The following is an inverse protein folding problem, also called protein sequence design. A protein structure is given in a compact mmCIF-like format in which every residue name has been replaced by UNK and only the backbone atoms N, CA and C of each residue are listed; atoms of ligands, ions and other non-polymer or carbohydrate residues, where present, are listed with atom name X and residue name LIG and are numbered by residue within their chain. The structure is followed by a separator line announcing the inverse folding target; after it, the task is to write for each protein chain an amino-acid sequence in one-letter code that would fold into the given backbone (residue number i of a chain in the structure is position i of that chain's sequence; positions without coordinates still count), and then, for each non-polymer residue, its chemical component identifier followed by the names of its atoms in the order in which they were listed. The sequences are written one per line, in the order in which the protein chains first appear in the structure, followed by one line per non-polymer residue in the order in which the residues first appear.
data_IF_422062352573
#
_entry.id   IF_422062352573
#
_cell.length_a   1.000
_cell.length_b   1.000
_cell.length_c   1.000
_cell.angle_alpha   90.00
_cell.angle_beta   90.00
_cell.angle_gamma   90.00
#
_symmetry.space_group_name_H-M   'P 1'
#
loop_
_entity.id
_entity.type
_entity.pdbx_description
1 polymer ?
#
# COMPACT_ATOMS: atom_id res chain seq x y z
N UNK A 1 -14.79 -70.58 46.25
CA UNK A 1 -14.08 -69.51 46.37
C UNK A 1 -13.78 -69.22 44.75
N UNK A 2 -14.19 -69.53 43.95
CA UNK A 2 -14.20 -69.96 42.15
C UNK A 2 -15.03 -68.84 41.45
N UNK A 3 -16.24 -68.51 41.50
CA UNK A 3 -17.04 -68.23 41.41
C UNK A 3 -17.24 -67.06 41.10
N UNK A 4 -16.40 -66.01 42.48
CA UNK A 4 -16.07 -64.49 42.56
C UNK A 4 -15.33 -64.06 41.62
N UNK A 5 -14.16 -64.65 41.19
CA UNK A 5 -12.96 -64.61 40.08
C UNK A 5 -13.79 -64.21 39.00
N UNK A 6 -14.30 -65.21 38.08
CA UNK A 6 -15.09 -64.69 36.88
C UNK A 6 -15.73 -64.05 36.76
N UNK A 7 -16.67 -63.36 37.26
CA UNK A 7 -17.58 -62.23 37.65
C UNK A 7 -16.61 -60.81 37.02
N UNK A 8 -15.81 -60.53 38.08
CA UNK A 8 -14.61 -59.64 38.04
C UNK A 8 -14.16 -59.70 36.04
N UNK A 9 -13.94 -60.70 35.91
CA UNK A 9 -12.93 -61.10 33.75
C UNK A 9 -14.04 -60.16 33.54
N UNK A 10 -15.65 -60.67 33.26
CA UNK A 10 -16.65 -60.28 32.66
C UNK A 10 -16.94 -58.69 33.10
N UNK A 11 -17.09 -58.48 34.03
CA UNK A 11 -17.21 -56.89 34.26
C UNK A 11 -16.06 -56.17 33.82
N UNK A 12 -14.66 -56.83 33.70
CA UNK A 12 -13.42 -55.64 32.62
C UNK A 12 -13.99 -56.28 31.50
N UNK A 13 -14.14 -56.80 30.77
CA UNK A 13 -14.15 -56.77 29.75
C UNK A 13 -15.61 -56.39 29.40
N UNK A 14 -16.74 -56.07 29.17
CA UNK A 14 -17.43 -55.44 29.48
C UNK A 14 -17.52 -53.89 29.41
N UNK A 15 -16.62 -53.30 30.46
CA UNK A 15 -16.19 -51.77 30.63
C UNK A 15 -15.18 -51.66 29.73
N UNK A 16 -14.34 -52.44 28.79
CA UNK A 16 -13.55 -51.90 27.76
C UNK A 16 -14.13 -52.63 26.64
N UNK A 17 -14.77 -52.93 26.53
CA UNK A 17 -15.93 -52.89 25.15
C UNK A 17 -16.55 -51.62 24.97
N UNK A 18 -17.63 -51.33 26.11
CA UNK A 18 -18.06 -50.15 26.07
C UNK A 18 -17.26 -48.96 25.90
N UNK A 19 -15.88 -48.37 26.31
CA UNK A 19 -15.43 -47.55 26.00
C UNK A 19 -14.64 -47.77 24.84
N UNK A 20 -13.98 -49.21 24.16
CA UNK A 20 -13.90 -49.13 22.32
C UNK A 20 -14.79 -48.83 22.01
N UNK A 21 -16.03 -49.11 22.07
CA UNK A 21 -17.35 -48.65 21.17
C UNK A 21 -17.54 -46.82 21.31
N UNK A 22 -17.23 -46.30 22.50
CA UNK A 22 -16.82 -44.85 23.00
C UNK A 22 -16.13 -44.24 22.08
N UNK A 23 -14.73 -45.02 22.22
CA UNK A 23 -13.65 -44.52 21.34
C UNK A 23 -13.48 -44.34 19.76
N UNK A 24 -14.17 -45.38 19.36
CA UNK A 24 -14.47 -45.79 17.84
C UNK A 24 -15.80 -44.55 17.50
N UNK A 25 -16.64 -44.29 17.97
CA UNK A 25 -17.89 -43.24 17.75
C UNK A 25 -17.47 -41.81 17.96
N UNK A 26 -16.33 -41.55 18.86
CA UNK A 26 -15.60 -40.31 19.24
C UNK A 26 -15.13 -40.44 17.79
N UNK A 27 -13.98 -41.07 17.15
CA UNK A 27 -13.15 -40.99 16.50
C UNK A 27 -13.94 -41.15 14.93
N UNK A 28 -15.08 -41.58 14.87
CA UNK A 28 -15.50 -41.60 13.74
C UNK A 28 -16.64 -39.82 13.89
N UNK A 29 -16.88 -39.42 14.82
CA UNK A 29 -16.87 -38.45 15.12
C UNK A 29 -16.19 -36.82 14.35
N UNK A 30 -14.16 -37.17 15.16
CA UNK A 30 -13.48 -36.21 14.13
C UNK A 30 -13.14 -36.91 12.91
N UNK A 31 -13.67 -37.42 12.26
CA UNK A 31 -13.50 -37.98 11.00
C UNK A 31 -13.94 -37.59 9.51
N UNK A 32 -14.64 -36.45 10.20
CA UNK A 32 -16.07 -35.87 9.44
C UNK A 32 -15.58 -34.34 8.99
N UNK A 33 -14.27 -34.62 8.13
CA UNK A 33 -13.05 -33.62 7.62
C UNK A 33 -14.29 -32.79 6.37
N UNK A 34 -14.96 -31.54 7.15
CA UNK A 34 -15.52 -31.30 6.53
C UNK A 34 -15.16 -30.58 4.90
N UNK A 35 -15.58 -30.98 4.46
CA UNK A 35 -15.12 -30.27 2.64
C UNK A 35 -15.61 -29.19 2.57
N UNK A 36 -14.50 -28.56 1.80
CA UNK A 36 -14.61 -27.05 1.65
C UNK A 36 -14.15 -26.77 0.42
N UNK A 37 -13.98 -25.47 -0.25
CA UNK A 37 -13.59 -24.74 -0.92
C UNK A 37 -12.85 -23.73 -0.94
N UNK A 38 -11.54 -22.80 -1.13
CA UNK A 38 -11.47 -21.78 -0.52
C UNK A 38 -10.74 -20.93 -2.11
N UNK A 39 -11.46 -19.70 -2.32
CA UNK A 39 -11.37 -19.18 -3.63
C UNK A 39 -10.90 -17.44 -2.80
N UNK A 40 -10.27 -17.14 -3.94
CA UNK A 40 -10.24 -15.64 -4.03
C UNK A 40 -10.82 -15.14 -5.11
N UNK A 41 -11.27 -13.64 -4.24
CA UNK A 41 -12.31 -12.95 -4.96
C UNK A 41 -11.21 -11.44 -5.11
N UNK A 42 -11.10 -10.62 -6.01
CA UNK A 42 -10.30 -9.38 -6.61
C UNK A 42 -11.46 -8.02 -6.81
N UNK A 43 -11.22 -7.21 -6.59
CA UNK A 43 -11.55 -5.87 -6.89
C UNK A 43 -10.33 -5.01 -7.11
N UNK A 44 -10.69 -4.37 -8.28
CA UNK A 44 -9.65 -3.01 -8.89
C UNK A 44 -10.22 -1.98 -9.06
N UNK A 45 -9.70 -0.88 -8.43
CA UNK A 45 -10.39 0.23 -8.90
C UNK A 45 -9.20 1.28 -9.62
N UNK A 46 -9.66 2.02 -10.66
CA UNK A 46 -8.57 3.45 -11.12
C UNK A 46 -9.27 4.11 -10.51
N UNK A 47 -8.55 5.28 -9.46
CA UNK A 47 -9.20 6.90 -9.22
C UNK A 47 -8.10 7.99 -9.37
N UNK A 48 -8.24 8.92 -9.21
CA UNK A 48 -7.28 10.26 -9.29
C UNK A 48 -6.83 10.28 -7.52
N UNK A 49 -5.30 10.65 -7.72
CA UNK A 49 -4.88 10.75 -6.70
C UNK A 49 -5.40 11.85 -6.36
N UNK A 50 -5.67 12.66 -4.84
CA UNK A 50 -6.03 13.41 -4.30
C UNK A 50 -5.15 14.61 -3.40
N UNK A 51 -3.98 14.13 -3.60
CA UNK A 51 -2.67 14.81 -3.09
C UNK A 51 -1.65 14.67 -4.38
N UNK A 52 -0.64 15.71 -4.57
CA UNK A 52 0.35 15.70 -4.65
C UNK A 52 1.44 16.51 -4.30
N UNK A 53 2.99 15.70 -4.07
CA UNK A 53 4.02 16.27 -3.46
C UNK A 53 4.75 16.00 -4.25
N UNK A 54 5.18 17.62 -4.68
CA UNK A 54 6.31 18.23 -5.70
C UNK A 54 7.78 18.61 -4.93
N UNK A 55 8.75 18.14 -5.33
CA UNK A 55 10.01 18.28 -4.63
C UNK A 55 11.05 18.62 -6.05
N UNK A 56 11.57 20.23 -5.69
CA UNK A 56 12.31 20.55 -6.51
C UNK A 56 13.90 20.93 -5.72
N UNK A 57 14.98 20.02 -6.10
CA UNK A 57 15.91 20.35 -5.47
C UNK A 57 16.87 21.10 -6.70
N UNK A 58 17.41 22.07 -5.84
CA UNK A 58 18.65 22.88 -6.40
C UNK A 58 19.77 23.07 -5.82
N UNK A 59 21.30 22.97 -6.53
CA UNK A 59 22.46 22.93 -6.19
C UNK A 59 22.88 24.69 -6.63
N UNK A 60 23.61 24.96 -5.66
CA UNK A 60 24.53 26.13 -5.88
C UNK A 60 26.06 25.86 -5.05
N UNK A 61 26.77 26.60 -6.11
CA UNK A 61 28.62 26.23 -6.19
C UNK A 61 29.20 27.53 -5.83
N UNK A 62 29.80 27.68 -4.88
CA UNK A 62 31.20 29.00 -4.91
C UNK A 62 32.12 28.49 -4.65
N UNK A 63 33.06 30.01 -4.78
CA UNK A 63 34.71 29.63 -4.14
C UNK A 63 34.43 30.84 -3.03
N UNK A 64 33.48 31.44 -3.25
CA UNK A 64 33.22 32.56 -2.05
C UNK A 64 31.94 32.07 -1.15
N UNK A 65 31.84 32.55 -0.14
CA UNK A 65 30.94 31.80 1.10
C UNK A 65 29.90 33.03 1.05
N UNK A 66 30.16 34.10 0.74
CA UNK A 66 29.25 35.22 0.74
C UNK A 66 28.16 35.28 -0.44
N UNK A 67 28.88 34.99 -1.75
CA UNK A 67 27.91 34.56 -2.62
C UNK A 67 27.67 33.76 -3.13
N UNK A 68 27.92 32.89 -2.42
CA UNK A 68 27.27 30.88 -2.01
C UNK A 68 25.83 31.15 -1.47
N UNK A 69 25.74 32.21 -0.60
CA UNK A 69 24.45 32.57 0.58
C UNK A 69 23.64 33.71 -0.26
N UNK A 70 24.22 34.54 -1.49
CA UNK A 70 23.41 35.35 -1.94
C UNK A 70 22.32 34.73 -3.31
N UNK A 71 23.56 33.76 -3.57
CA UNK A 71 23.10 32.35 -4.62
C UNK A 71 21.68 31.71 -4.37
N UNK A 72 21.84 31.03 -3.03
CA UNK A 72 20.67 30.32 -2.40
C UNK A 72 19.54 31.21 -1.83
N UNK A 73 19.72 32.44 -1.35
CA UNK A 73 18.86 33.18 -1.17
C UNK A 73 17.89 33.82 -2.71
N UNK A 74 18.35 34.07 -3.60
CA UNK A 74 18.24 34.49 -4.70
C UNK A 74 17.29 33.02 -5.37
N UNK A 75 18.05 31.74 -5.13
CA UNK A 75 17.64 31.11 -6.09
C UNK A 75 16.10 30.62 -5.52
N UNK A 76 16.23 30.29 -4.06
CA UNK A 76 15.11 29.98 -2.90
C UNK A 76 14.29 31.01 -3.59
N UNK A 77 14.37 32.43 -3.76
CA UNK A 77 13.41 33.34 -3.80
C UNK A 77 12.86 33.11 -5.72
N UNK A 78 13.40 32.97 -6.09
CA UNK A 78 12.73 32.60 -7.42
C UNK A 78 11.62 31.76 -7.75
N UNK A 79 12.11 30.34 -6.94
CA UNK A 79 11.31 28.99 -7.27
C UNK A 79 10.52 29.26 -6.20
N UNK A 80 10.36 30.04 -5.02
CA UNK A 80 8.75 30.45 -4.49
C UNK A 80 8.43 30.94 -5.24
N UNK A 81 8.79 32.74 -5.81
CA UNK A 81 8.05 33.01 -6.78
C UNK A 81 7.36 32.46 -7.93
N UNK A 82 7.80 31.91 -8.65
CA UNK A 82 7.59 31.01 -9.41
C UNK A 82 6.42 30.01 -9.33
N UNK A 83 6.27 29.21 -7.84
CA UNK A 83 5.28 28.36 -7.11
C UNK A 83 4.14 29.35 -6.40
N UNK A 84 4.37 30.69 -6.48
CA UNK A 84 3.18 31.65 -5.76
C UNK A 84 2.33 31.76 -7.10
N UNK A 85 3.42 32.34 -8.44
CA UNK A 85 2.53 32.71 -9.74
C UNK A 85 1.63 31.54 -10.24
N UNK A 86 2.28 30.10 -9.86
CA UNK A 86 1.28 29.20 -10.31
C UNK A 86 0.32 29.22 -9.61
N UNK A 87 -0.10 29.80 -8.84
CA UNK A 87 -1.11 29.80 -8.00
C UNK A 87 -1.63 28.60 -6.72
N UNK A 88 0.22 27.88 -6.51
CA UNK A 88 0.63 27.60 -4.67
C UNK A 88 0.14 28.53 -3.91
N UNK A 89 -0.36 28.14 -2.75
CA UNK A 89 -0.42 29.20 -1.20
C UNK A 89 1.06 28.70 -0.86
N UNK A 90 1.48 30.02 0.04
CA UNK A 90 2.17 30.11 1.02
C UNK A 90 2.87 28.89 1.72
N UNK A 91 1.44 28.38 2.25
CA UNK A 91 1.13 27.06 2.99
C UNK A 91 1.71 26.03 2.88
N UNK A 92 1.42 25.92 1.47
CA UNK A 92 1.59 24.47 0.76
C UNK A 92 2.81 24.75 0.37
N UNK A 93 3.80 25.70 0.17
CA UNK A 93 5.44 25.82 0.15
C UNK A 93 5.92 25.34 1.33
N UNK A 94 6.53 24.32 1.68
CA UNK A 94 8.27 24.29 2.33
C UNK A 94 9.51 24.44 1.91
N UNK A 95 10.13 25.19 2.44
CA UNK A 95 11.77 25.41 2.45
C UNK A 95 12.29 24.39 3.32
N UNK A 96 13.58 23.53 2.71
CA UNK A 96 13.66 22.23 3.44
C UNK A 96 15.25 23.65 3.92
N UNK A 97 16.16 23.03 5.22
CA UNK A 97 17.14 23.42 5.67
C UNK A 97 18.44 23.54 4.51
N UNK A 98 19.40 24.19 4.20
CA UNK A 98 20.09 24.35 3.80
C UNK A 98 21.45 23.35 4.22
N UNK A 99 22.01 22.56 3.51
CA UNK A 99 23.08 21.60 3.57
C UNK A 99 24.18 22.35 2.83
N UNK A 100 25.20 22.61 3.49
CA UNK A 100 26.13 23.20 3.22
C UNK A 100 27.61 22.19 3.31
N UNK A 101 28.29 22.36 2.40
CA UNK A 101 30.06 21.70 2.62
C UNK A 101 30.79 21.73 1.76
N UNK A 102 32.03 21.88 2.52
CA UNK A 102 33.75 22.48 2.27
C UNK A 102 34.15 21.31 1.70
N UNK A 103 34.26 21.65 0.12
CA UNK A 103 35.41 20.66 -0.71
C UNK A 103 36.61 20.65 -0.36
N UNK A 104 37.49 20.24 0.17
CA UNK A 104 38.89 20.08 0.97
C UNK A 104 40.12 19.63 0.17
N UNK A 105 39.78 19.01 -1.00
CA UNK A 105 40.44 18.79 -2.57
C UNK A 105 41.05 20.13 -3.07
N UNK A 106 42.23 19.76 -3.17
CA UNK A 106 43.10 21.16 -3.61
C UNK A 106 43.05 21.23 -5.10
N UNK A 107 42.21 20.65 -5.81
CA UNK A 107 41.90 20.82 -7.37
C UNK A 107 40.83 20.81 -7.62
N UNK A 108 39.37 20.63 -6.69
CA UNK A 108 38.00 21.16 -6.36
C UNK A 108 37.83 22.66 -7.00
N UNK A 109 37.19 22.44 -8.18
CA UNK A 109 36.61 23.49 -9.14
C UNK A 109 35.72 24.54 -8.22
N UNK A 110 35.31 24.00 -7.27
CA UNK A 110 34.21 24.88 -6.39
C UNK A 110 34.54 24.47 -5.08
N UNK A 111 34.82 25.24 -3.94
CA UNK A 111 35.38 25.35 -2.69
C UNK A 111 33.95 25.07 -1.89
N UNK A 112 32.90 25.63 -1.94
CA UNK A 112 31.53 25.50 -1.27
C UNK A 112 30.35 25.24 -2.18
N UNK A 113 29.90 24.53 -1.62
CA UNK A 113 28.86 23.65 -2.30
C UNK A 113 27.58 23.82 -1.94
N UNK A 114 26.04 23.52 -1.94
CA UNK A 114 25.37 23.98 -0.99
C UNK A 114 23.98 23.09 -2.06
N UNK A 115 23.49 22.46 -1.78
CA UNK A 115 22.30 21.54 -1.68
C UNK A 115 20.43 22.14 -0.78
N UNK A 116 19.42 22.86 -1.25
CA UNK A 116 18.23 22.88 -0.82
C UNK A 116 17.06 22.19 -1.55
N UNK A 117 15.72 22.20 -1.09
CA UNK A 117 14.87 22.08 -1.59
C UNK A 117 13.79 22.70 -1.64
N UNK A 118 12.90 23.00 -2.27
CA UNK A 118 11.44 23.46 -1.96
C UNK A 118 10.05 22.51 -2.31
N UNK A 119 9.75 22.04 -1.54
CA UNK A 119 8.17 20.97 -1.92
C UNK A 119 7.23 21.64 -1.58
N UNK A 120 6.27 21.49 -2.24
CA UNK A 120 5.18 21.58 -2.17
C UNK A 120 3.87 20.32 -2.04
N UNK A 121 3.02 20.45 -0.79
CA UNK A 121 2.46 19.34 -0.41
C UNK A 121 0.75 20.13 -0.71
N UNK A 122 -0.10 19.47 -1.73
CA UNK A 122 -1.43 20.54 -1.98
C UNK A 122 -1.67 18.99 -2.62
N UNK A 123 -3.44 19.62 -2.77
CA UNK A 123 -4.85 19.30 -3.34
C UNK A 123 -4.98 19.48 -5.09
N UNK A 124 -3.95 20.30 -5.01
CA UNK A 124 -4.30 21.02 -6.71
C UNK A 124 -3.31 19.73 -7.90
N UNK A 125 -3.71 18.77 -7.43
CA UNK A 125 -2.99 17.63 -7.99
C UNK A 125 -2.72 18.05 -10.06
N UNK A 126 -3.70 18.41 -10.37
CA UNK A 126 -3.84 19.09 -11.97
C UNK A 126 -2.79 20.16 -11.95
N UNK A 127 -2.94 21.63 -10.98
CA UNK A 127 -2.22 22.49 -11.11
C UNK A 127 -0.51 21.85 -10.79
N UNK A 128 -0.20 21.25 -10.08
CA UNK A 128 0.96 20.47 -10.08
C UNK A 128 1.83 19.92 -11.23
N UNK A 129 0.83 19.22 -11.87
CA UNK A 129 1.03 18.66 -13.33
C UNK A 129 0.97 19.84 -14.29
N UNK A 130 0.26 20.76 -14.29
CA UNK A 130 0.68 21.40 -15.29
C UNK A 130 1.82 22.48 -14.74
N UNK A 131 1.98 23.07 -13.84
CA UNK A 131 2.93 23.89 -13.60
C UNK A 131 4.49 23.35 -13.40
N UNK A 132 4.88 21.79 -13.15
CA UNK A 132 6.05 21.04 -13.65
C UNK A 132 6.33 21.38 -15.08
N UNK A 133 5.82 21.46 -15.99
CA UNK A 133 6.36 21.61 -17.63
C UNK A 133 6.79 23.15 -17.59
N UNK A 134 6.49 23.86 -16.99
CA UNK A 134 7.21 25.35 -16.70
C UNK A 134 8.50 25.28 -16.32
N UNK A 135 9.02 24.47 -15.33
CA UNK A 135 9.79 24.35 -14.58
C UNK A 135 11.69 24.87 -15.72
N UNK A 136 11.35 24.85 -16.32
CA UNK A 136 12.54 25.59 -17.46
C UNK A 136 12.77 26.93 -17.51
N UNK A 137 11.22 27.46 -17.32
CA UNK A 137 11.81 29.04 -16.89
C UNK A 137 12.30 29.32 -15.78
N UNK A 138 12.44 28.96 -14.79
CA UNK A 138 13.65 28.24 -13.72
C UNK A 138 14.81 28.41 -13.80
N UNK A 139 14.96 27.22 -15.24
CA UNK A 139 16.57 27.59 -15.11
C UNK A 139 17.05 28.78 -16.61
N UNK A 140 16.30 29.31 -17.10
CA UNK A 140 16.40 30.60 -17.96
C UNK A 140 17.10 31.65 -16.67
N UNK A 141 16.05 31.67 -15.44
CA UNK A 141 16.44 32.70 -14.24
C UNK A 141 18.09 31.89 -13.62
N UNK A 142 18.53 31.30 -13.66
CA UNK A 142 19.52 30.67 -13.41
C UNK A 142 19.67 29.92 -12.11
N UNK A 143 18.39 28.99 -12.32
CA UNK A 143 18.38 28.00 -11.07
C UNK A 143 18.64 26.87 -11.90
N UNK A 144 20.01 26.24 -11.38
CA UNK A 144 20.33 24.95 -11.34
C UNK A 144 19.35 23.90 -10.98
N UNK A 145 18.54 23.27 -11.26
CA UNK A 145 17.63 22.29 -11.08
C UNK A 145 18.73 20.94 -11.09
N UNK A 146 18.62 20.25 -9.99
CA UNK A 146 19.60 18.83 -9.63
C UNK A 146 18.48 17.78 -9.88
N UNK A 147 17.27 17.71 -8.81
CA UNK A 147 15.79 16.92 -9.26
C UNK A 147 14.49 17.82 -8.82
N UNK A 148 13.72 17.20 -9.65
CA UNK A 148 12.42 17.74 -9.89
C UNK A 148 11.53 16.84 -9.93
N UNK A 149 11.37 16.32 -8.99
CA UNK A 149 9.95 14.85 -9.09
C UNK A 149 8.70 15.19 -8.36
N UNK A 150 7.48 14.57 -8.68
CA UNK A 150 6.49 14.83 -8.38
C UNK A 150 6.11 13.12 -7.66
N UNK A 151 5.23 13.35 -6.52
CA UNK A 151 4.75 11.71 -5.89
C UNK A 151 3.25 12.35 -6.14
N UNK A 152 2.52 11.24 -6.38
CA UNK A 152 1.13 11.56 -6.70
C UNK A 152 0.84 10.55 -5.19
N UNK A 153 -0.43 11.11 -4.56
CA UNK A 153 -1.15 9.96 -3.27
C UNK A 153 -2.19 10.01 -3.63
N UNK A 154 -3.17 8.87 -3.41
CA UNK A 154 -4.41 9.04 -2.93
C UNK A 154 -5.12 8.54 -1.42
N UNK A 155 -5.59 9.74 -0.69
CA UNK A 155 -4.89 9.77 0.92
C UNK A 155 -6.49 8.57 1.64
N UNK A 156 -7.72 9.26 0.55
CA UNK A 156 -8.69 8.80 0.92
C UNK A 156 -9.09 7.36 0.76
N UNK A 157 -8.35 6.52 1.29
CA UNK A 157 -8.42 5.16 0.99
C UNK A 157 -10.04 4.25 1.48
N UNK A 158 -10.66 5.17 2.51
CA UNK A 158 -12.28 4.89 3.55
C UNK A 158 -13.21 5.22 2.40
N UNK A 159 -13.23 6.06 1.34
CA UNK A 159 -13.89 6.84 0.60
C UNK A 159 -14.42 5.13 -0.35
N UNK A 160 -13.40 4.54 -0.58
CA UNK A 160 -13.31 3.54 -1.77
C UNK A 160 -13.53 1.82 -1.08
N UNK A 161 -13.34 1.42 0.16
CA UNK A 161 -12.85 0.43 0.87
C UNK A 161 -14.19 -0.18 0.87
N UNK A 162 -15.35 0.18 1.57
CA UNK A 162 -16.54 -0.61 1.40
C UNK A 162 -16.95 -0.99 0.32
N UNK A 163 -16.68 -0.54 -0.95
CA UNK A 163 -17.44 -0.71 -2.25
C UNK A 163 -16.86 -1.86 -2.54
N UNK A 164 -15.44 -1.78 -3.15
CA UNK A 164 -14.22 -2.48 -3.62
C UNK A 164 -14.06 -3.97 -2.66
N UNK A 165 -14.60 -3.79 -1.18
CA UNK A 165 -14.68 -4.96 -0.35
C UNK A 165 -15.92 -5.98 -0.61
N UNK A 166 -17.09 -5.15 -0.90
CA UNK A 166 -18.17 -5.89 -1.28
C UNK A 166 -18.33 -6.58 -2.17
N UNK A 167 -17.32 -6.02 -3.70
CA UNK A 167 -17.18 -6.43 -4.77
C UNK A 167 -16.42 -7.67 -4.84
N UNK A 168 -15.13 -7.43 -4.34
CA UNK A 168 -13.87 -9.02 -3.69
C UNK A 168 -15.13 -9.95 -3.42
N UNK A 169 -15.57 -9.73 -2.41
CA UNK A 169 -16.82 -10.66 -1.66
C UNK A 169 -17.38 -11.51 -2.42
N UNK A 170 -18.14 -10.64 -3.19
CA UNK A 170 -18.96 -11.18 -4.21
C UNK A 170 -18.59 -12.07 -5.27
N UNK A 171 -16.92 -11.32 -6.10
CA UNK A 171 -16.40 -12.07 -6.79
C UNK A 171 -15.85 -13.51 -6.28
N UNK A 172 -15.37 -13.42 -4.92
CA UNK A 172 -15.32 -14.81 -4.21
C UNK A 172 -16.34 -15.71 -4.17
N UNK A 173 -17.68 -14.74 -3.69
CA UNK A 173 -18.60 -16.10 -3.76
C UNK A 173 -19.05 -16.72 -4.95
N UNK A 174 -19.27 -15.79 -6.08
CA UNK A 174 -19.70 -15.97 -7.53
C UNK A 174 -18.43 -17.35 -7.59
N UNK A 175 -17.01 -17.41 -7.59
CA UNK A 175 -15.98 -18.42 -8.09
C UNK A 175 -16.33 -19.71 -7.23
N UNK A 176 -16.80 -19.38 -5.31
CA UNK A 176 -17.06 -20.50 -4.94
C UNK A 176 -18.40 -21.42 -5.49
N UNK A 177 -19.31 -20.87 -6.03
CA UNK A 177 -20.71 -21.11 -6.13
C UNK A 177 -20.36 -22.01 -7.67
N UNK A 178 -19.53 -21.37 -8.88
CA UNK A 178 -19.45 -22.20 -9.77
C UNK A 178 -18.26 -23.64 -9.57
N UNK A 179 -17.47 -23.38 -8.78
CA UNK A 179 -16.30 -24.85 -8.13
C UNK A 179 -17.83 -25.58 -7.25
N UNK A 180 -18.50 -25.15 -6.43
CA UNK A 180 -19.64 -26.22 -6.13
C UNK A 180 -20.14 -26.84 -7.45
N UNK A 181 -20.87 -26.24 -8.04
CA UNK A 181 -21.90 -26.71 -9.39
C UNK A 181 -20.73 -27.49 -10.33
N UNK A 182 -19.66 -27.40 -10.58
CA UNK A 182 -18.85 -28.08 -11.53
C UNK A 182 -18.30 -29.27 -10.74
N UNK A 183 -18.00 -29.30 -9.40
CA UNK A 183 -17.82 -30.52 -8.82
C UNK A 183 -19.01 -31.06 -8.26
N UNK A 184 -20.12 -30.96 -8.71
CA UNK A 184 -21.38 -31.91 -8.42
C UNK A 184 -21.75 -31.67 -6.59
N UNK A 185 -21.43 -30.78 -6.28
CA UNK A 185 -21.55 -30.04 -4.71
C UNK A 185 -22.65 -28.92 -4.56
N UNK A 186 -22.95 -28.98 -2.75
CA UNK A 186 -23.60 -27.75 -3.11
C UNK A 186 -22.91 -26.65 -2.33
N UNK A 187 -22.70 -25.51 -2.72
CA UNK A 187 -22.06 -24.09 -1.49
C UNK A 187 -22.97 -24.14 -0.08
N UNK A 188 -22.29 -23.78 1.31
CA UNK A 188 -22.73 -24.10 2.00
C UNK A 188 -22.06 -22.52 2.59
N UNK A 189 -22.24 -22.28 3.46
CA UNK A 189 -21.66 -21.10 4.35
C UNK A 189 -19.90 -20.70 4.85
N UNK A 190 -20.00 -19.57 4.90
CA UNK A 190 -18.44 -19.14 4.82
C UNK A 190 -18.11 -19.51 6.35
N UNK A 191 -17.27 -20.45 6.44
CA UNK A 191 -15.93 -21.11 7.58
C UNK A 191 -15.00 -20.50 7.44
N UNK A 192 -14.63 -19.53 6.56
CA UNK A 192 -13.13 -18.62 7.24
C UNK A 192 -13.51 -17.29 6.14
N UNK A 193 -12.86 -16.26 6.50
CA UNK A 193 -12.80 -15.11 5.88
C UNK A 193 -10.96 -14.23 5.97
N UNK A 194 -10.75 -13.88 5.17
CA UNK A 194 -9.65 -12.57 4.98
C UNK A 194 -9.53 -11.99 4.35
N UNK A 195 -9.70 -10.74 4.74
CA UNK A 195 -9.91 -9.11 3.92
C UNK A 195 -8.85 -8.84 2.84
N UNK A 196 -7.44 -9.08 3.56
CA UNK A 196 -6.50 -9.21 2.54
C UNK A 196 -5.63 -7.69 2.76
N UNK A 197 -4.91 -7.18 2.09
CA UNK A 197 -4.55 -5.60 2.13
C UNK A 197 -4.95 -4.90 1.26
N UNK A 198 -5.15 -3.68 0.83
CA UNK A 198 -5.27 -2.69 0.30
C UNK A 198 -4.18 -2.38 -0.51
N UNK A 199 -3.66 -2.90 -1.66
CA UNK A 199 -2.63 -2.44 -2.80
C UNK A 199 -2.60 -1.16 -3.62
N UNK A 200 -1.83 0.14 -3.49
CA UNK A 200 -2.45 1.23 -4.37
C UNK A 200 -0.81 1.46 -4.77
N UNK A 201 -0.94 1.28 -6.48
CA UNK A 201 0.17 1.80 -7.40
C UNK A 201 -0.15 2.57 -7.99
N UNK A 202 0.63 2.88 -8.84
CA UNK A 202 0.41 4.00 -9.95
C UNK A 202 -0.19 2.67 -11.31
N UNK A 203 -1.34 3.76 -11.75
CA UNK A 203 -1.84 3.12 -13.08
C UNK A 203 -0.86 2.67 -13.91
N UNK A 204 -0.24 3.35 -14.79
CA UNK A 204 1.18 3.40 -15.75
C UNK A 204 2.01 4.22 -15.23
N UNK A 205 3.45 4.14 -16.06
CA UNK A 205 4.33 5.87 -16.07
C UNK A 205 4.10 6.76 -16.47
N UNK A 206 3.09 6.64 -17.25
CA UNK A 206 2.52 8.20 -18.36
C UNK A 206 1.26 8.65 -17.70
N UNK A 207 0.98 8.06 -16.55
CA UNK A 207 -0.13 8.75 -15.68
C UNK A 207 -0.53 8.63 -14.47
N UNK A 208 1.35 9.04 -13.78
CA UNK A 208 1.40 8.70 -12.09
C UNK A 208 0.33 9.65 -11.48
N UNK A 209 -0.52 10.27 -11.85
CA UNK A 209 -1.44 11.02 -11.51
C UNK A 209 -3.18 10.35 -11.10
N UNK A 210 -3.06 8.71 -11.54
CA UNK A 210 -4.11 7.93 -11.65
C UNK A 210 -3.61 6.62 -10.74
N UNK A 211 -4.08 6.15 -9.61
CA UNK A 211 -3.65 4.92 -9.06
C UNK A 211 -4.39 3.78 -9.11
N UNK A 212 -3.85 2.83 -9.39
CA UNK A 212 -4.49 1.47 -9.25
C UNK A 212 -4.71 0.88 -8.01
N UNK A 213 -5.81 1.21 -7.21
CA UNK A 213 -6.54 0.02 -5.92
C UNK A 213 -6.79 -1.48 -6.41
N UNK A 214 -5.94 -2.20 -5.57
CA UNK A 214 -6.34 -3.19 -5.64
C UNK A 214 -6.55 -4.15 -4.09
N UNK A 215 -7.44 -5.10 -4.00
CA UNK A 215 -8.14 -5.85 -2.61
C UNK A 215 -8.02 -7.06 -3.46
N UNK A 216 -7.80 -8.00 -2.00
CA UNK A 216 -8.34 -9.36 -2.85
C UNK A 216 -8.56 -10.03 -1.54
N UNK A 217 -9.97 -10.78 -1.05
CA UNK A 217 -10.37 -11.29 -0.59
C UNK A 217 -10.52 -12.55 -0.58
N UNK A 218 -10.12 -13.30 0.35
CA UNK A 218 -9.71 -15.28 0.52
C UNK A 218 -11.14 -15.64 1.62
N UNK A 219 -11.31 -16.24 0.93
CA UNK A 219 -12.73 -16.85 1.34
C UNK A 219 -13.13 -18.57 1.63
N UNK A 220 -13.48 -18.89 3.06
CA UNK A 220 -13.52 -20.70 2.83
C UNK A 220 -15.08 -21.39 2.93
N UNK A 221 -15.25 -21.22 1.48
CA UNK A 221 -17.05 -22.11 2.24
C UNK A 221 -16.79 -23.40 2.45
N UNK A 222 -17.71 -24.17 2.87
CA UNK A 222 -18.04 -25.18 3.53
C UNK A 222 -18.86 -25.83 2.07
N UNK A 223 -18.29 -27.31 1.74
CA UNK A 223 -19.37 -28.04 0.78
C UNK A 223 -20.42 -29.03 1.50
N UNK A 224 -21.57 -29.52 0.68
CA UNK A 224 -22.12 -30.45 0.97
C UNK A 224 -22.43 -30.58 0.12
#
# INVERSE_FOLDING_TARGET
MENIKNHGIWVIGAVLLVFSFLSFAAAQNFSKQQSYVEVKGLSEKIVKADVAIWSINFDVKSNNIDSLYADIEKNTSAINSFLLAKGFEASEINVAPVNIYQDTYKDALFRYNATTQLSVYTKKVDTVRSASKDTLILVKQGVTLNQNSIAFEFSDINSVKPEMLAEAIKNAKDAAAQFAKESGSHLGGVSRGNQGVFDITDKDPGSPEYKKIRVVSTLRFLLK
#
